data_IF_600106683619
#
_entry.id   IF_600106683619
#
_cell.length_a   1.000
_cell.length_b   1.000
_cell.length_c   1.000
_cell.angle_alpha   90.00
_cell.angle_beta   90.00
_cell.angle_gamma   90.00
#
_symmetry.space_group_name_H-M   'P 1'
#
loop_
_entity.id
_entity.type
_entity.pdbx_description
1 polymer ?
#
# COMPACT_ATOMS: atom_id res chain seq x y z
N UNK A 1 -10.80 -12.84 -5.21
CA UNK A 1 -9.34 -13.99 -5.60
C UNK A 1 -8.34 -13.03 -4.49
N UNK A 2 -7.65 -13.96 -4.22
CA UNK A 2 -6.77 -13.14 -3.38
C UNK A 2 -5.84 -12.30 -4.18
N UNK A 3 -5.60 -10.67 -3.42
CA UNK A 3 -4.90 -9.49 -3.98
C UNK A 3 -5.69 -8.85 -4.66
N UNK A 4 -7.35 -9.26 -4.67
CA UNK A 4 -8.20 -8.14 -5.36
C UNK A 4 -8.66 -7.26 -4.35
N UNK A 5 -8.91 -5.79 -5.31
CA UNK A 5 -9.38 -4.81 -3.95
C UNK A 5 -10.77 -4.99 -4.14
N UNK A 6 -11.26 -3.75 -3.39
CA UNK A 6 -12.56 -3.21 -3.69
C UNK A 6 -12.99 -2.20 -2.90
N UNK A 7 -13.53 -1.26 -3.61
CA UNK A 7 -13.77 0.67 -3.38
C UNK A 7 -15.43 0.36 -2.78
N UNK A 8 -15.28 0.83 -1.89
CA UNK A 8 -16.96 1.03 -1.11
C UNK A 8 -17.09 2.28 -1.24
N UNK A 9 -18.46 2.67 -2.07
CA UNK A 9 -18.76 4.31 -1.93
C UNK A 9 -19.74 4.90 -1.04
N UNK A 10 -19.04 6.01 -0.53
CA UNK A 10 -20.10 6.50 0.83
C UNK A 10 -21.75 6.17 0.15
N UNK A 11 -22.04 6.03 1.30
CA UNK A 11 -23.53 5.84 1.57
C UNK A 11 -23.95 4.05 1.30
N UNK A 12 -23.27 3.20 0.90
CA UNK A 12 -23.29 1.71 0.98
C UNK A 12 -23.80 1.64 2.39
N UNK A 13 -24.80 0.55 2.85
CA UNK A 13 -24.98 0.02 4.16
C UNK A 13 -25.05 -1.51 3.93
N UNK A 14 -25.10 -2.29 5.07
CA UNK A 14 -25.48 -3.57 5.92
C UNK A 14 -23.74 -4.16 5.03
N UNK A 15 -22.73 -3.54 4.47
CA UNK A 15 -21.59 -4.41 4.57
C UNK A 15 -21.18 -5.37 4.98
N UNK A 16 -21.41 -6.75 5.01
CA UNK A 16 -20.53 -8.11 5.09
C UNK A 16 -19.40 -8.41 4.77
N UNK A 17 -18.50 -8.63 5.67
CA UNK A 17 -17.22 -10.02 5.11
C UNK A 17 -17.55 -11.32 5.50
N UNK A 18 -17.52 -12.02 4.49
CA UNK A 18 -17.89 -13.46 4.86
C UNK A 18 -16.64 -14.20 4.14
N UNK A 19 -16.42 -15.09 5.03
CA UNK A 19 -15.08 -16.25 3.63
C UNK A 19 -16.19 -17.75 3.18
N UNK A 20 -15.68 -17.62 2.07
CA UNK A 20 -16.30 -18.97 1.45
C UNK A 20 -15.78 -20.29 1.58
N UNK A 21 -14.68 -20.40 2.54
CA UNK A 21 -14.40 -21.48 3.12
C UNK A 21 -14.05 -21.37 4.80
N UNK A 22 -14.76 -21.76 5.51
CA UNK A 22 -14.39 -21.58 6.60
C UNK A 22 -13.40 -22.52 7.37
N UNK A 23 -12.46 -23.45 6.74
CA UNK A 23 -11.84 -23.99 6.86
C UNK A 23 -10.07 -23.61 6.53
N UNK A 24 -10.53 -22.20 5.82
CA UNK A 24 -9.78 -21.53 5.05
C UNK A 24 -10.21 -20.34 5.59
N UNK A 25 -9.86 -19.29 6.19
CA UNK A 25 -10.99 -18.24 6.57
C UNK A 25 -10.26 -16.64 5.80
N UNK A 26 -11.31 -15.94 4.47
CA UNK A 26 -10.52 -14.65 4.23
C UNK A 26 -9.63 -13.85 5.19
N UNK A 27 -8.73 -13.54 4.36
CA UNK A 27 -8.21 -12.18 4.99
C UNK A 27 -8.25 -10.98 4.27
N UNK A 28 -8.35 -9.58 5.17
CA UNK A 28 -8.31 -8.78 4.19
C UNK A 28 -7.81 -7.23 5.04
N UNK A 29 -7.31 -6.46 4.33
CA UNK A 29 -6.93 -5.07 5.10
C UNK A 29 -8.29 -4.39 4.44
N UNK A 30 -8.32 -3.76 5.84
CA UNK A 30 -9.33 -2.30 5.42
C UNK A 30 -9.20 -1.02 5.91
N UNK A 31 -9.40 0.21 5.12
CA UNK A 31 -9.06 1.46 5.03
C UNK A 31 -10.35 2.36 4.62
N UNK A 32 -10.00 3.33 5.78
CA UNK A 32 -11.64 4.03 5.90
C UNK A 32 -11.45 5.34 5.97
N UNK A 33 -12.36 6.41 5.52
CA UNK A 33 -11.91 8.51 5.51
C UNK A 33 -13.14 8.66 5.34
N UNK A 34 -13.74 9.95 5.79
CA UNK A 34 -14.69 10.45 5.31
C UNK A 34 -14.48 10.98 3.68
N UNK A 35 -15.94 11.17 3.37
CA UNK A 35 -15.95 11.12 1.67
C UNK A 35 -17.63 12.40 1.96
N UNK A 36 -16.74 13.14 1.04
CA UNK A 36 -18.02 14.73 0.43
C UNK A 36 -18.48 14.20 -0.70
N UNK A 37 -17.81 13.22 -1.54
CA UNK A 37 -18.47 13.18 -3.00
C UNK A 37 -18.62 11.01 -2.86
N UNK A 38 -19.83 10.85 -3.34
CA UNK A 38 -20.20 9.27 -3.87
C UNK A 38 -19.81 8.77 -4.95
N UNK A 39 -18.46 8.37 -5.25
CA UNK A 39 -18.30 7.42 -5.95
C UNK A 39 -19.02 5.84 -5.76
N UNK A 40 -19.15 5.63 -7.77
CA UNK A 40 -19.22 3.96 -7.35
C UNK A 40 -18.88 3.23 -6.33
N UNK A 41 -19.47 1.93 -5.59
CA UNK A 41 -18.87 0.99 -5.74
C UNK A 41 -18.10 -0.17 -6.83
N UNK A 42 -16.65 -0.14 -6.30
CA UNK A 42 -16.11 -1.33 -7.43
C UNK A 42 -15.26 -2.14 -6.82
N UNK A 43 -14.85 -3.24 -7.44
CA UNK A 43 -14.98 -4.34 -7.30
C UNK A 43 -13.40 -4.08 -8.27
N UNK A 44 -11.76 -4.09 -7.94
CA UNK A 44 -10.91 -3.92 -8.17
C UNK A 44 -10.07 -5.24 -8.56
N UNK A 45 -9.84 -5.49 -9.74
CA UNK A 45 -8.94 -7.17 -9.97
C UNK A 45 -7.60 -6.40 -11.00
N UNK A 46 -6.93 -7.42 -11.07
CA UNK A 46 -5.34 -7.18 -11.41
C UNK A 46 -5.47 -7.83 -12.89
N UNK A 47 -6.37 -8.58 -13.40
CA UNK A 47 -6.47 -9.08 -14.48
C UNK A 47 -7.70 -9.43 -14.33
N UNK A 48 -8.26 -9.80 -15.72
CA UNK A 48 -9.55 -10.54 -16.40
C UNK A 48 -10.05 -9.24 -17.19
N UNK A 49 -11.85 -9.79 -17.60
CA UNK A 49 -12.50 -9.15 -18.43
C UNK A 49 -12.99 -8.15 -17.47
N UNK A 50 -13.37 -6.88 -18.62
CA UNK A 50 -13.89 -5.50 -17.92
C UNK A 50 -15.35 -6.15 -17.89
N UNK A 51 -15.98 -5.59 -16.36
CA UNK A 51 -17.20 -5.95 -16.34
C UNK A 51 -18.45 -5.11 -15.68
N UNK A 52 -19.53 -4.88 -15.61
CA UNK A 52 -19.96 -4.03 -14.85
C UNK A 52 -19.59 -3.95 -13.34
N UNK A 53 -19.46 -2.64 -12.76
CA UNK A 53 -19.14 -2.78 -11.31
C UNK A 53 -17.82 -3.15 -11.27
N UNK A 54 -16.78 -4.01 -12.27
CA UNK A 54 -15.28 -4.06 -12.15
C UNK A 54 -14.62 -3.66 -13.13
N UNK A 55 -13.53 -2.85 -11.95
CA UNK A 55 -12.45 -1.88 -12.98
C UNK A 55 -11.09 -3.21 -12.65
N UNK A 56 -10.43 -3.12 -13.71
CA UNK A 56 -9.34 -3.39 -13.88
C UNK A 56 -8.31 -2.59 -14.04
N UNK A 57 -6.72 -2.86 -13.07
CA UNK A 57 -5.83 -2.40 -12.89
C UNK A 57 -5.04 -1.71 -14.41
N UNK A 58 -5.34 -0.72 -14.88
CA UNK A 58 -4.27 -0.20 -16.13
C UNK A 58 -3.09 -0.54 -15.85
N UNK A 59 -2.83 -1.03 -16.91
CA UNK A 59 -0.98 -1.70 -17.09
C UNK A 59 -0.01 -0.55 -16.81
N UNK A 60 -0.35 1.04 -17.04
CA UNK A 60 0.98 2.27 -16.42
C UNK A 60 0.39 2.26 -14.52
N UNK A 61 -0.79 1.50 -14.29
CA UNK A 61 -0.58 1.30 -12.86
C UNK A 61 -0.32 -0.09 -12.63
N UNK A 62 0.48 -0.87 -12.78
CA UNK A 62 1.55 -2.01 -12.79
C UNK A 62 2.42 -1.95 -13.20
N UNK A 63 3.44 -1.04 -12.04
CA UNK A 63 4.71 -0.65 -12.35
C UNK A 63 5.70 -1.73 -11.74
N UNK A 64 6.68 -1.63 -12.67
CA UNK A 64 7.92 -3.02 -12.32
C UNK A 64 9.16 -1.85 -12.11
N UNK A 65 9.87 -1.52 -10.96
CA UNK A 65 10.84 -0.80 -10.43
C UNK A 65 11.97 -1.65 -9.63
N UNK A 66 13.32 -0.20 -9.76
CA UNK A 66 14.43 -1.01 -8.76
C UNK A 66 14.68 -2.22 -9.63
N UNK A 67 16.27 -2.85 -8.97
CA UNK A 67 17.09 -3.38 -9.92
C UNK A 67 17.58 -4.58 -8.70
N UNK A 68 17.90 -5.81 -8.61
CA UNK A 68 18.02 -6.86 -7.87
C UNK A 68 19.99 -6.36 -7.00
N UNK A 69 20.48 -5.64 -8.31
CA UNK A 69 21.45 -4.98 -7.56
C UNK A 69 21.30 -3.97 -6.27
N UNK A 70 20.56 -3.65 -6.26
CA UNK A 70 20.25 -2.52 -5.55
C UNK A 70 19.68 -3.14 -4.32
N UNK A 71 18.97 -4.09 -4.24
CA UNK A 71 18.36 -4.69 -3.61
C UNK A 71 16.81 -4.35 -3.50
N UNK A 72 16.40 -3.93 -4.23
CA UNK A 72 14.90 -3.29 -3.77
C UNK A 72 14.04 -3.14 -5.68
N UNK A 73 14.33 -4.67 -6.04
CA UNK A 73 13.25 -4.93 -7.28
C UNK A 73 12.45 -5.40 -6.81
N UNK A 74 11.25 -4.88 -7.32
CA UNK A 74 9.69 -4.80 -6.79
C UNK A 74 8.29 -4.98 -7.89
N UNK A 75 7.14 -5.24 -7.69
CA UNK A 75 6.05 -4.47 -8.67
C UNK A 75 5.31 -4.08 -7.39
N UNK A 76 4.75 -2.69 -8.24
CA UNK A 76 4.21 -2.13 -7.55
C UNK A 76 2.19 -2.19 -8.31
N UNK A 77 1.45 -2.12 -8.15
CA UNK A 77 0.27 -2.30 -8.24
C UNK A 77 -0.69 -1.43 -7.47
N UNK A 78 -1.15 -0.49 -8.08
CA UNK A 78 -1.80 0.55 -7.83
C UNK A 78 -3.45 0.83 -7.50
N UNK A 79 -4.13 0.64 -6.80
CA UNK A 79 -5.35 -0.09 -6.82
C UNK A 79 -6.71 1.14 -7.11
N UNK A 80 -6.36 1.96 -5.96
CA UNK A 80 -6.95 3.65 -5.97
C UNK A 80 -6.23 4.62 -6.17
N UNK A 81 -6.30 5.14 -7.04
CA UNK A 81 -5.19 6.25 -7.52
C UNK A 81 -6.15 7.33 -8.45
N UNK A 82 -6.29 8.54 -8.58
CA UNK A 82 -6.70 9.64 -9.31
C UNK A 82 -6.52 9.24 -10.52
N UNK A 83 -7.42 8.77 -11.79
CA UNK A 83 -7.66 8.02 -12.62
C UNK A 83 -7.90 6.40 -13.08
N UNK A 84 -7.83 5.70 -12.03
CA UNK A 84 -7.67 4.34 -11.97
C UNK A 84 -8.90 3.83 -10.80
N UNK A 85 -8.96 4.32 -9.92
CA UNK A 85 -10.39 4.71 -9.21
C UNK A 85 -10.81 5.94 -8.33
N UNK A 86 -11.29 6.53 -8.40
CA UNK A 86 -11.61 7.72 -7.83
C UNK A 86 -12.18 7.49 -6.41
N UNK A 87 -11.33 8.42 -5.53
CA UNK A 87 -12.34 8.55 -3.49
C UNK A 87 -11.65 9.92 -3.21
N UNK A 88 -12.39 10.18 -2.52
CA UNK A 88 -12.05 11.89 -1.67
C UNK A 88 -10.81 12.01 -1.21
N UNK A 89 -10.45 11.00 -0.48
CA UNK A 89 -9.16 11.09 0.70
C UNK A 89 -7.94 9.78 0.64
N UNK A 90 -8.53 8.66 -0.26
CA UNK A 90 -8.31 7.48 -0.46
C UNK A 90 -6.99 6.55 -1.62
N UNK A 91 -6.28 6.58 -0.86
CA UNK A 91 -5.16 6.01 -2.27
C UNK A 91 -4.71 4.61 -1.47
N UNK A 92 -3.99 4.05 -2.49
CA UNK A 92 -4.42 2.95 -1.89
C UNK A 92 -3.60 1.47 -3.11
N UNK A 93 -2.48 0.90 -3.01
CA UNK A 93 -1.82 -0.15 -3.79
C UNK A 93 -1.21 -1.03 -2.84
N UNK A 94 -0.91 -1.76 -3.51
CA UNK A 94 0.31 -2.86 -3.21
C UNK A 94 1.23 -3.33 -3.68
N UNK A 95 2.38 -2.89 -2.64
CA UNK A 95 3.82 -3.42 -3.49
C UNK A 95 4.59 -4.87 -3.24
N UNK A 96 4.95 -5.64 -4.15
CA UNK A 96 6.03 -6.61 -3.60
C UNK A 96 6.84 -6.85 -4.25
N UNK A 97 7.75 -7.04 -3.52
CA UNK A 97 9.31 -7.88 -3.65
C UNK A 97 9.72 -8.62 -4.29
N UNK A 98 10.53 -8.60 -5.10
CA UNK A 98 11.19 -9.89 -5.61
C UNK A 98 12.32 -10.61 -5.08
N UNK A 99 12.55 -12.02 -5.05
CA UNK A 99 13.26 -12.54 -4.49
C UNK A 99 14.62 -11.97 -4.67
N UNK A 100 15.28 -11.66 -3.70
CA UNK A 100 16.82 -10.84 -3.21
C UNK A 100 16.01 -9.73 -2.83
N UNK A 101 15.56 -9.03 -3.13
CA UNK A 101 15.36 -7.39 -2.95
C UNK A 101 14.41 -7.57 -1.57
N UNK A 102 14.81 -6.62 -0.65
CA UNK A 102 14.64 -6.67 0.20
C UNK A 102 14.15 -5.00 1.23
N UNK A 103 14.49 -4.46 0.22
CA UNK A 103 14.30 -2.54 0.39
C UNK A 103 13.39 -1.96 -0.20
N UNK A 104 12.18 -1.16 0.77
CA UNK A 104 11.58 -0.43 -0.43
C UNK A 104 10.90 0.30 1.37
N UNK A 105 11.08 1.72 0.83
CA UNK A 105 10.29 2.45 0.03
C UNK A 105 11.81 3.88 -0.47
N UNK A 106 12.62 3.34 -1.53
CA UNK A 106 13.43 4.01 -1.98
C UNK A 106 13.15 5.19 -3.39
N UNK A 107 13.68 6.23 -3.26
CA UNK A 107 14.09 6.99 -1.62
C UNK A 107 12.94 6.90 -0.62
N UNK A 108 13.24 7.12 0.57
CA UNK A 108 13.03 7.42 1.80
C UNK A 108 12.00 8.53 1.42
N UNK A 109 10.87 9.38 1.43
CA UNK A 109 10.35 10.48 1.50
C UNK A 109 9.46 10.61 2.77
N UNK A 110 8.70 12.04 2.78
CA UNK A 110 7.17 12.52 3.83
C UNK A 110 6.51 12.44 2.29
N UNK A 111 5.03 13.13 2.73
CA UNK A 111 3.87 13.74 1.91
C UNK A 111 3.28 14.74 2.97
N UNK A 112 2.85 15.47 1.88
CA UNK A 112 1.77 16.73 2.73
C UNK A 112 0.61 16.14 2.40
N UNK A 113 -0.06 16.67 3.66
CA UNK A 113 -1.76 16.34 4.19
C UNK A 113 -2.10 14.86 3.88
N UNK A 114 -1.46 14.17 4.10
CA UNK A 114 -2.35 12.72 3.93
C UNK A 114 -0.65 11.86 4.90
N UNK A 115 -1.43 10.69 5.66
CA UNK A 115 -0.57 9.76 6.15
C UNK A 115 -0.33 8.26 5.34
N UNK A 116 0.14 7.90 6.20
CA UNK A 116 -0.14 5.96 5.23
C UNK A 116 0.31 5.15 6.61
N UNK A 117 -0.54 4.39 6.10
CA UNK A 117 -0.15 2.64 7.04
C UNK A 117 0.02 1.78 5.80
N UNK A 118 1.78 0.68 6.67
CA UNK A 118 1.75 -0.30 5.68
C UNK A 118 1.57 -1.16 6.68
N UNK A 119 0.71 -2.08 5.64
CA UNK A 119 0.19 -3.76 5.96
C UNK A 119 1.66 -4.46 5.48
N UNK A 120 2.40 -5.42 6.13
CA UNK A 120 3.07 -6.20 6.17
C UNK A 120 2.36 -7.68 5.65
N UNK A 121 2.80 -8.08 4.78
CA UNK A 121 2.50 -9.29 4.53
C UNK A 121 3.49 -10.39 3.36
N UNK A 122 2.36 -11.83 3.48
CA UNK A 122 3.33 -12.41 2.59
C UNK A 122 5.06 -12.56 2.91
N UNK A 123 5.13 -13.06 4.24
CA UNK A 123 6.31 -13.16 5.16
C UNK A 123 6.37 -14.45 5.89
N UNK A 124 7.26 -14.96 5.53
CA UNK A 124 7.91 -16.22 6.45
C UNK A 124 7.73 -16.09 7.88
N UNK A 125 7.78 -16.65 8.68
CA UNK A 125 7.54 -16.98 10.27
C UNK A 125 8.69 -16.37 10.88
N UNK A 126 9.86 -16.49 10.52
CA UNK A 126 11.13 -16.12 11.26
C UNK A 126 11.49 -14.79 10.30
N UNK A 127 10.85 -14.41 9.30
CA UNK A 127 11.14 -12.65 8.74
C UNK A 127 10.83 -11.89 9.42
N UNK A 128 11.69 -10.53 9.23
CA UNK A 128 10.87 -9.39 10.04
C UNK A 128 10.85 -8.17 8.81
N UNK A 129 10.55 -6.91 9.19
CA UNK A 129 10.84 -6.01 8.35
C UNK A 129 11.36 -5.04 9.39
N UNK A 130 12.21 -4.41 8.89
CA UNK A 130 12.83 -3.10 9.87
C UNK A 130 12.12 -1.80 9.17
N UNK A 131 10.82 -1.63 10.00
CA UNK A 131 10.17 -0.35 9.38
C UNK A 131 10.53 0.94 9.89
N UNK A 132 11.35 1.93 9.23
CA UNK A 132 11.98 3.27 9.20
C UNK A 132 10.87 4.28 9.16
N UNK A 133 10.73 5.50 10.16
CA UNK A 133 9.77 6.13 10.87
C UNK A 133 10.48 7.32 11.00
N UNK A 134 10.31 8.60 11.76
CA UNK A 134 10.49 9.44 12.39
C UNK A 134 11.27 10.65 11.18
N UNK A 135 10.94 11.78 11.88
CA UNK A 135 11.78 12.89 10.96
C UNK A 135 13.18 12.49 10.22
N UNK A 136 13.26 12.88 9.30
CA UNK A 136 14.38 12.40 8.55
C UNK A 136 16.05 12.62 8.71
N UNK A 137 16.03 13.53 10.18
CA UNK A 137 17.20 13.89 10.62
C UNK A 137 17.49 13.12 12.00
N UNK A 138 16.31 12.57 12.39
CA UNK A 138 15.96 11.50 13.63
C UNK A 138 15.37 10.42 13.42
N UNK A 139 15.52 9.46 13.19
CA UNK A 139 14.85 8.05 12.47
C UNK A 139 15.43 7.19 13.60
N UNK A 140 14.00 6.67 12.93
CA UNK A 140 13.73 4.82 14.32
C UNK A 140 13.60 4.23 13.64
N UNK A 141 13.06 2.68 13.91
CA UNK A 141 12.53 1.51 12.79
C UNK A 141 11.75 0.95 14.28
N UNK A 142 10.73 0.06 13.75
CA UNK A 142 9.95 -0.58 14.50
C UNK A 142 10.06 -2.09 13.36
N UNK A 143 10.34 -2.93 14.24
CA UNK A 143 10.63 -4.26 14.14
C UNK A 143 8.95 -5.04 13.52
N UNK A 144 8.66 -4.89 12.49
CA UNK A 144 7.54 -5.45 12.00
C UNK A 144 7.42 -7.27 11.43
N UNK A 145 6.56 -7.69 11.61
CA UNK A 145 6.24 -9.44 11.26
C UNK A 145 4.92 -9.38 10.68
N UNK A 146 5.01 -10.62 10.07
CA UNK A 146 3.73 -10.89 9.27
C UNK A 146 2.72 -10.57 9.45
N UNK A 147 1.65 -10.23 8.93
CA UNK A 147 0.28 -9.18 9.18
C UNK A 147 0.40 -8.42 9.86
N UNK A 148 1.32 -7.60 10.57
CA UNK A 148 1.35 -6.11 11.08
C UNK A 148 1.27 -4.99 10.26
N UNK A 149 0.67 -4.08 10.82
CA UNK A 149 0.55 -2.87 10.18
C UNK A 149 1.38 -1.20 11.24
N UNK A 150 1.84 -0.91 10.52
CA UNK A 150 2.72 0.72 10.97
C UNK A 150 1.89 1.96 10.25
N UNK A 151 1.42 3.04 11.41
CA UNK A 151 0.74 4.39 10.67
C UNK A 151 2.37 5.09 10.83
N UNK A 152 2.26 5.92 9.35
CA UNK A 152 3.26 6.82 9.42
C UNK A 152 2.54 8.20 9.41
N UNK A 153 2.21 9.00 10.06
CA UNK A 153 1.95 10.17 10.03
C UNK A 153 2.94 11.42 8.80
N UNK A 154 2.08 12.39 8.05
CA UNK A 154 2.16 12.90 6.43
C UNK A 154 4.05 13.38 7.29
N UNK A 155 4.57 13.86 8.80
CA UNK A 155 5.85 14.60 8.36
C UNK A 155 7.03 13.22 8.71
N UNK A 156 6.25 12.22 8.81
CA UNK A 156 7.36 10.92 9.26
C UNK A 156 7.69 10.06 7.44
N UNK A 157 9.00 9.97 7.29
CA UNK A 157 9.35 8.89 6.39
C UNK A 157 9.08 7.68 6.92
N UNK A 158 8.90 6.95 5.60
CA UNK A 158 8.42 5.69 5.80
C UNK A 158 9.33 4.80 5.20
N UNK A 159 10.08 3.66 5.07
CA UNK A 159 10.69 2.69 4.28
C UNK A 159 10.89 1.28 5.39
N UNK A 160 11.31 0.78 4.43
CA UNK A 160 11.46 -0.39 4.86
C UNK A 160 12.79 -1.41 4.66
N UNK A 161 13.88 -2.27 5.22
CA UNK A 161 14.45 -3.18 5.34
C UNK A 161 14.11 -4.58 5.44
N UNK A 162 13.39 -5.24 4.93
CA UNK A 162 13.59 -7.05 4.93
C UNK A 162 14.80 -7.87 5.69
N UNK A 163 14.16 -8.81 6.26
CA UNK A 163 15.66 -10.03 6.54
C UNK A 163 15.67 -10.80 4.93
N UNK A 164 14.11 -10.94 4.42
CA UNK A 164 13.61 -11.26 3.26
C UNK A 164 13.00 -10.39 2.47
N UNK A 165 12.50 -10.65 1.21
CA UNK A 165 11.20 -10.20 0.39
C UNK A 165 10.53 -10.24 1.23
N UNK A 166 9.24 -9.46 0.91
CA UNK A 166 7.51 -9.38 1.13
C UNK A 166 6.93 -8.24 0.25
N UNK A 167 6.04 -8.85 1.23
CA UNK A 167 4.62 -8.11 0.07
C UNK A 167 4.25 -6.78 1.43
N UNK A 168 3.89 -5.98 1.02
CA UNK A 168 2.75 -4.80 1.52
C UNK A 168 1.97 -3.95 1.18
N UNK A 169 0.72 -3.72 1.25
CA UNK A 169 -0.40 -2.70 0.96
C UNK A 169 0.09 -1.46 1.91
N UNK A 170 0.03 -0.52 0.75
CA UNK A 170 0.21 1.13 1.33
C UNK A 170 -1.16 1.61 1.11
N UNK A 171 -1.52 2.14 2.11
CA UNK A 171 -2.84 2.72 2.40
C UNK A 171 -2.60 4.10 2.92
N UNK A 172 -2.48 5.22 1.82
CA UNK A 172 -3.35 6.67 2.43
C UNK A 172 -3.99 6.97 2.41
N UNK A 173 -4.75 8.50 3.64
CA UNK A 173 -5.24 8.20 3.80
C UNK A 173 -5.42 10.42 3.92
N UNK A 174 -5.87 11.52 3.11
CA UNK A 174 -6.23 12.54 3.43
C UNK A 174 -6.01 13.13 2.15
N UNK A 175 -6.50 14.63 2.19
CA UNK A 175 -7.25 15.95 1.05
C UNK A 175 -6.24 15.23 -0.10
N UNK A 176 -4.53 15.16 -0.05
CA UNK A 176 -3.60 15.47 -1.00
C UNK A 176 -3.72 14.45 -1.49
N UNK A 177 -4.56 13.78 -3.10
CA UNK A 177 -4.56 12.70 -3.81
C UNK A 177 -3.64 12.62 -5.09
N UNK A 178 -2.65 13.77 -5.01
CA UNK A 178 -1.33 13.73 -6.07
C UNK A 178 -0.43 12.31 -5.19
N UNK A 179 -0.72 11.69 -6.15
CA UNK A 179 0.33 10.01 -6.15
C UNK A 179 1.99 10.47 -6.09
N UNK A 180 2.46 11.40 -6.97
CA UNK A 180 3.67 12.00 -7.12
C UNK A 180 4.38 13.02 -6.43
N UNK A 181 3.31 13.66 -5.08
CA UNK A 181 3.72 14.29 -3.78
C UNK A 181 4.53 13.35 -3.21
N UNK A 182 6.19 13.53 -3.22
CA UNK A 182 6.88 12.89 -3.09
C UNK A 182 8.14 13.50 -1.54
N UNK A 183 8.07 14.21 -1.29
CA UNK A 183 9.51 14.75 -1.01
C UNK A 183 10.85 13.71 -0.50
N UNK A 184 11.03 14.04 -1.70
CA UNK A 184 12.35 12.67 -1.37
C UNK A 184 13.54 12.98 -0.37
N UNK A 185 14.20 12.08 0.60
CA UNK A 185 15.25 12.67 1.19
C UNK A 185 16.13 11.89 0.61
N UNK A 186 17.10 12.35 0.46
CA UNK A 186 18.66 11.58 -0.05
C UNK A 186 19.49 10.99 1.15
N UNK A 187 19.58 10.01 0.52
CA UNK A 187 20.18 8.48 1.56
C UNK A 187 20.96 9.24 2.49
N UNK A 188 22.02 10.01 1.92
CA UNK A 188 23.20 10.77 2.56
C UNK A 188 22.75 11.84 3.91
N UNK A 189 21.53 12.45 4.27
CA UNK A 189 20.68 13.35 4.37
C UNK A 189 19.81 12.78 6.08
N UNK A 190 19.73 11.68 5.63
CA UNK A 190 19.17 9.97 6.77
C UNK A 190 19.99 10.43 7.86
N UNK A 191 19.21 10.17 9.24
CA UNK A 191 19.84 10.43 10.45
C UNK A 191 19.01 9.34 11.32
#
# INVERSE_FOLDING_TARGET
>A
NARDGMYIGRGSKDITFESKDASNPAKFYLNSAPAHVAYPTVHIKLEGEPEEGVVIVKDENKVEMGTLEDSNHRVINKYIVTGQVESCQLAMGMTKLLPGSVWNTMPAHTHDRRMEVYLYFDMEDDAFVMHYMGEPQETRHIIMHNEEAVISPSWSIHSGCGSRAYTFIWGMCGENQDYGDMDNIENKDLR
#
